data_IF_909331949481
#
_entry.id   IF_909331949481
#
_cell.length_a   1.000
_cell.length_b   1.000
_cell.length_c   1.000
_cell.angle_alpha   90.00
_cell.angle_beta   90.00
_cell.angle_gamma   90.00
#
_symmetry.space_group_name_H-M   'P 1'
#
loop_
_entity.id
_entity.type
_entity.pdbx_description
1 polymer ?
#
# COMPACT_ATOMS: atom_id res chain seq x y z
N UNK A 1 0.15 9.25 -27.27
CA UNK A 1 0.60 7.90 -26.78
C UNK A 1 0.72 6.87 -27.57
N UNK A 2 1.53 6.07 -27.28
CA UNK A 2 1.78 5.37 -28.04
C UNK A 2 0.79 3.99 -28.03
N UNK A 3 0.80 3.60 -29.03
CA UNK A 3 -0.70 2.46 -29.23
C UNK A 3 0.13 0.99 -28.84
N UNK A 4 -0.14 1.15 -27.60
CA UNK A 4 0.57 -0.08 -26.21
C UNK A 4 -0.89 -1.25 -27.18
N UNK A 5 -0.99 -2.48 -26.66
CA UNK A 5 -2.06 -3.55 -26.97
C UNK A 5 -2.20 -3.56 -25.86
N UNK A 6 -1.78 -3.99 -24.53
CA UNK A 6 -2.30 -4.27 -23.72
C UNK A 6 -2.31 -2.87 -22.59
N UNK A 7 -3.37 -2.56 -21.34
CA UNK A 7 -3.99 -1.56 -20.81
C UNK A 7 -2.99 -2.13 -19.38
N UNK A 8 -3.51 -3.16 -19.36
CA UNK A 8 -2.56 -3.52 -17.48
C UNK A 8 -1.74 -5.18 -18.29
N UNK A 9 -0.49 -5.22 -17.36
CA UNK A 9 -0.07 -6.19 -17.31
C UNK A 9 0.52 -6.49 -15.99
N UNK A 10 -0.13 -8.26 -15.21
CA UNK A 10 -0.01 -8.47 -14.08
C UNK A 10 1.16 -9.59 -13.76
N UNK A 11 2.67 -8.67 -13.29
CA UNK A 11 3.54 -9.37 -13.22
C UNK A 11 3.33 -10.33 -11.74
N UNK A 12 3.61 -11.80 -11.78
CA UNK A 12 3.47 -12.31 -10.92
C UNK A 12 1.73 -12.75 -10.52
N UNK A 13 1.13 -12.99 -10.99
CA UNK A 13 -0.34 -13.12 -11.36
C UNK A 13 -0.46 -14.63 -10.73
N UNK A 14 0.47 -15.23 -10.41
CA UNK A 14 0.72 -17.00 -9.97
C UNK A 14 0.45 -16.55 -8.56
N UNK A 15 0.72 -15.84 -7.39
CA UNK A 15 0.91 -15.75 -6.46
C UNK A 15 -0.37 -15.59 -5.67
N UNK A 16 -0.61 -15.52 -4.27
CA UNK A 16 -1.95 -15.26 -3.27
C UNK A 16 -2.35 -14.55 -3.94
N UNK A 17 -2.11 -13.14 -3.75
CA UNK A 17 -2.50 -11.65 -4.22
C UNK A 17 -2.72 -11.60 -5.94
N UNK A 18 -2.05 -12.03 -6.57
CA UNK A 18 -2.13 -11.99 -8.10
C UNK A 18 -2.91 -13.11 -8.56
N UNK A 19 -2.99 -14.08 -8.25
CA UNK A 19 -4.30 -14.66 -8.69
C UNK A 19 -5.90 -13.70 -8.12
N UNK A 20 -5.70 -13.13 -7.16
CA UNK A 20 -6.87 -12.68 -6.51
C UNK A 20 -7.05 -11.10 -7.10
N UNK A 21 -5.94 -10.82 -7.70
CA UNK A 21 -5.77 -9.34 -9.22
C UNK A 21 -6.32 -10.19 -10.51
N UNK A 22 -5.86 -11.16 -10.89
CA UNK A 22 -6.56 -11.06 -12.24
C UNK A 22 -7.70 -11.92 -12.12
N UNK A 23 -8.50 -12.40 -11.39
CA UNK A 23 -9.78 -12.57 -11.08
C UNK A 23 -10.72 -11.47 -11.13
N UNK A 24 -9.92 -10.63 -10.04
CA UNK A 24 -11.03 -8.91 -10.52
C UNK A 24 -10.84 -8.55 -11.98
N UNK A 25 -9.70 -8.41 -12.83
CA UNK A 25 -9.75 -7.82 -13.55
C UNK A 25 -10.44 -9.08 -14.54
N UNK A 26 -10.51 -10.26 -14.48
CA UNK A 26 -11.43 -10.95 -15.70
C UNK A 26 -12.49 -10.83 -15.32
N UNK A 27 -13.00 -10.26 -14.26
CA UNK A 27 -14.39 -9.74 -14.04
C UNK A 27 -14.66 -8.62 -14.49
N UNK A 28 -13.59 -7.59 -14.06
CA UNK A 28 -14.05 -5.97 -14.90
C UNK A 28 -13.70 -5.81 -16.45
N UNK A 29 -13.31 -7.30 -16.88
CA UNK A 29 -13.23 -7.28 -19.10
C UNK A 29 -14.59 -7.62 -19.14
N UNK A 30 -15.78 -8.22 -18.34
CA UNK A 30 -16.78 -9.03 -18.27
C UNK A 30 -17.78 -7.97 -18.52
N UNK A 31 -17.23 -6.21 -17.82
CA UNK A 31 -17.89 -5.59 -18.27
C UNK A 31 -17.64 -4.05 -18.69
N UNK A 32 -15.69 -4.13 -19.22
CA UNK A 32 -15.74 -3.41 -20.06
C UNK A 32 -14.49 -3.81 -21.49
N UNK A 33 -14.41 -3.10 -21.85
CA UNK A 33 -12.74 -3.60 -23.18
C UNK A 33 -11.59 -3.17 -22.04
N UNK A 34 -11.04 -4.45 -21.91
CA UNK A 34 -10.10 -4.66 -21.22
C UNK A 34 -9.40 -5.59 -21.54
N UNK A 35 -7.50 -5.29 -22.02
CA UNK A 35 -7.05 -5.80 -22.78
C UNK A 35 -5.59 -5.97 -21.62
N UNK A 36 -5.75 -6.98 -20.78
CA UNK A 36 -4.78 -7.39 -19.93
C UNK A 36 -3.88 -8.84 -19.93
N UNK A 37 -2.42 -9.11 -19.74
CA UNK A 37 -2.05 -10.00 -19.90
C UNK A 37 -1.54 -10.42 -17.95
N UNK A 38 -1.27 -11.61 -18.14
CA UNK A 38 -0.40 -12.76 -16.88
C UNK A 38 1.02 -12.35 -17.39
N UNK A 39 1.68 -11.77 -16.47
CA UNK A 39 3.40 -12.15 -16.57
C UNK A 39 3.90 -13.55 -15.79
N UNK A 40 4.52 -14.28 -16.34
CA UNK A 40 5.54 -15.13 -15.11
C UNK A 40 6.08 -15.77 -15.98
N UNK A 41 7.36 -16.61 -15.25
CA UNK A 41 8.68 -17.10 -15.60
C UNK A 41 7.88 -18.51 -16.42
N UNK A 42 7.10 -18.89 -15.62
CA UNK A 42 6.65 -20.15 -16.76
C UNK A 42 5.28 -19.87 -17.06
N UNK A 43 5.16 -19.47 -18.76
CA UNK A 43 3.51 -19.42 -19.08
C UNK A 43 2.65 -20.30 -19.01
N UNK A 44 3.39 -21.70 -19.44
CA UNK A 44 2.15 -22.74 -19.07
C UNK A 44 1.92 -23.49 -17.56
N UNK A 45 2.48 -23.11 -16.67
CA UNK A 45 1.85 -23.15 -15.52
C UNK A 45 1.18 -21.51 -15.27
N UNK A 46 1.57 -20.55 -15.21
CA UNK A 46 0.67 -19.76 -15.00
C UNK A 46 -0.70 -19.62 -15.71
N UNK A 47 -0.76 -20.32 -17.00
CA UNK A 47 -2.21 -20.64 -17.49
C UNK A 47 -2.38 -21.70 -17.15
N UNK A 48 -2.40 -22.72 -16.66
CA UNK A 48 -3.19 -23.65 -15.85
C UNK A 48 -3.75 -23.22 -14.61
N UNK A 49 -2.79 -22.87 -13.82
CA UNK A 49 -3.24 -21.98 -12.44
C UNK A 49 -4.33 -21.30 -12.61
N UNK A 50 -4.63 -20.41 -13.82
CA UNK A 50 -5.58 -19.27 -14.07
C UNK A 50 -6.94 -19.81 -14.48
N UNK A 51 -6.59 -20.79 -15.63
CA UNK A 51 -7.31 -21.84 -16.13
C UNK A 51 -8.47 -22.56 -14.73
N UNK A 52 -7.91 -23.41 -14.08
CA UNK A 52 -8.48 -24.08 -12.78
C UNK A 52 -8.68 -23.12 -12.48
N UNK A 53 -8.92 -21.26 -12.42
CA UNK A 53 -9.69 -20.70 -11.14
C UNK A 53 -10.72 -20.02 -12.05
N UNK A 54 -10.96 -20.24 -13.48
CA UNK A 54 -11.84 -19.90 -14.68
C UNK A 54 -10.97 -18.35 -15.00
N UNK A 55 -10.36 -18.27 -14.67
CA UNK A 55 -9.64 -16.63 -14.74
C UNK A 55 -8.47 -16.69 -16.55
N UNK A 56 -9.37 -15.89 -17.43
CA UNK A 56 -8.41 -16.24 -18.73
C UNK A 56 -8.06 -14.93 -19.00
N UNK A 57 -6.82 -14.49 -19.05
CA UNK A 57 -6.35 -13.36 -19.60
C UNK A 57 -6.01 -12.94 -21.05
N UNK A 58 -6.37 -12.17 -21.58
CA UNK A 58 -5.81 -11.46 -23.05
C UNK A 58 -4.84 -12.70 -23.64
N UNK A 59 -3.55 -12.66 -23.17
CA UNK A 59 -2.64 -13.83 -23.16
C UNK A 59 -1.63 -13.96 -22.00
N UNK A 60 -0.94 -14.55 -21.99
CA UNK A 60 0.04 -14.87 -20.92
C UNK A 60 1.94 -14.75 -21.71
N UNK A 61 2.15 -13.35 -20.82
CA UNK A 61 3.41 -13.58 -21.12
C UNK A 61 4.31 -13.73 -20.57
N UNK A 62 5.94 -14.33 -21.32
CA UNK A 62 7.18 -14.46 -20.45
C UNK A 62 7.95 -13.19 -19.97
N UNK A 63 7.92 -13.25 -18.46
CA UNK A 63 9.17 -12.35 -18.03
C UNK A 63 9.80 -12.89 -16.81
N UNK A 64 11.08 -12.73 -16.85
CA UNK A 64 11.77 -13.25 -15.91
C UNK A 64 12.73 -12.33 -14.94
N UNK A 65 12.54 -11.79 -13.75
CA UNK A 65 13.12 -11.06 -13.05
C UNK A 65 14.98 -11.13 -13.50
N UNK A 66 15.42 -12.09 -13.67
CA UNK A 66 16.86 -12.28 -14.22
C UNK A 66 17.18 -12.10 -15.30
N UNK A 67 16.19 -12.04 -16.50
CA UNK A 67 16.41 -11.28 -17.88
C UNK A 67 15.15 -10.27 -17.75
N UNK A 68 16.57 -9.20 -18.37
CA UNK A 68 16.01 -7.11 -18.22
C UNK A 68 15.54 -7.14 -19.93
N UNK A 69 15.37 -8.25 -20.94
CA UNK A 69 15.45 -8.12 -22.01
C UNK A 69 13.76 -8.69 -21.87
N UNK A 70 13.56 -9.61 -21.35
CA UNK A 70 11.77 -10.18 -21.54
C UNK A 70 11.14 -9.18 -20.28
N UNK A 71 11.79 -8.62 -19.47
CA UNK A 71 11.26 -6.82 -18.46
C UNK A 71 10.88 -6.23 -19.52
N UNK A 72 12.11 -5.48 -20.43
CA UNK A 72 11.70 -4.94 -20.99
C UNK A 72 10.67 -4.95 -22.64
N UNK A 73 10.72 -6.03 -22.53
CA UNK A 73 9.68 -6.45 -24.21
C UNK A 73 8.24 -6.23 -23.09
N UNK A 74 7.85 -7.02 -21.86
CA UNK A 74 7.07 -6.89 -21.04
C UNK A 74 6.29 -5.62 -21.09
N UNK A 75 7.03 -4.73 -20.51
CA UNK A 75 6.96 -2.85 -20.16
C UNK A 75 6.50 -2.57 -21.29
N UNK A 76 7.29 -2.49 -22.78
CA UNK A 76 6.91 -1.80 -23.70
C UNK A 76 5.66 -2.19 -24.15
N UNK A 77 4.97 -2.94 -24.12
CA UNK A 77 3.51 -3.33 -24.30
C UNK A 77 2.37 -2.99 -23.32
N UNK A 78 2.82 -3.13 -22.45
CA UNK A 78 1.60 -2.24 -21.65
C UNK A 78 1.79 -0.89 -21.41
N UNK A 79 0.39 -0.49 -21.13
CA UNK A 79 -0.12 0.95 -20.24
C UNK A 79 0.77 1.07 -18.89
N UNK A 80 0.25 -0.25 -18.28
CA UNK A 80 0.11 -0.33 -16.30
C UNK A 80 0.98 -1.95 -16.54
N UNK A 81 2.23 -1.47 -15.62
CA UNK A 81 2.63 -2.72 -15.20
C UNK A 81 2.19 -2.90 -13.71
N UNK A 82 1.65 -4.05 -13.08
CA UNK A 82 1.14 -4.46 -11.87
C UNK A 82 2.33 -5.29 -11.23
N UNK A 83 2.98 -4.91 -10.79
CA UNK A 83 4.19 -6.04 -9.95
C UNK A 83 4.03 -6.52 -8.62
N UNK A 84 3.59 -8.01 -8.73
CA UNK A 84 3.38 -8.33 -7.51
C UNK A 84 4.30 -9.60 -6.86
N UNK A 85 5.55 -9.42 -7.51
CA UNK A 85 7.16 -10.14 -7.43
C UNK A 85 7.68 -9.45 -6.05
N UNK A 86 7.27 -10.21 -5.06
CA UNK A 86 7.89 -9.60 -3.68
C UNK A 86 9.29 -10.86 -3.13
N UNK A 87 9.75 -10.42 -2.21
CA UNK A 87 10.33 -9.07 -1.35
C UNK A 87 10.82 -8.03 -2.66
N UNK A 88 10.47 -6.80 -2.68
CA UNK A 88 10.69 -6.17 -3.51
C UNK A 88 11.80 -5.47 -3.58
N UNK A 89 12.52 -5.23 -1.99
CA UNK A 89 14.02 -5.44 -2.12
C UNK A 89 15.19 -5.78 -3.02
N UNK A 90 14.50 -7.09 -3.09
CA UNK A 90 15.47 -7.89 -3.79
C UNK A 90 14.89 -8.20 -5.38
N UNK A 91 13.79 -7.55 -5.69
CA UNK A 91 13.49 -8.17 -6.99
C UNK A 91 12.43 -6.87 -8.03
N UNK A 92 12.13 -5.64 -7.32
CA UNK A 92 11.56 -5.25 -7.34
C UNK A 92 11.81 -4.13 -8.54
N UNK A 93 13.66 -3.42 -8.57
CA UNK A 93 13.85 -2.70 -9.46
C UNK A 93 13.98 -2.85 -10.37
N UNK A 94 14.62 -3.94 -10.79
CA UNK A 94 14.24 -4.69 -12.37
C UNK A 94 13.29 -3.90 -13.08
N UNK A 95 12.21 -4.17 -12.05
CA UNK A 95 10.57 -3.84 -13.26
C UNK A 95 10.64 -2.58 -13.10
N UNK A 96 10.86 -1.64 -12.03
CA UNK A 96 10.50 -0.16 -12.22
C UNK A 96 11.79 0.26 -13.27
N UNK A 97 13.33 -0.14 -13.28
CA UNK A 97 13.78 0.24 -15.04
C UNK A 97 12.95 0.14 -16.09
N UNK A 98 12.90 -1.03 -15.84
CA UNK A 98 11.78 -1.59 -17.31
C UNK A 98 10.96 -0.67 -17.47
N UNK A 99 9.72 -0.35 -16.70
CA UNK A 99 8.43 0.64 -17.09
C UNK A 99 9.23 1.85 -17.25
N UNK A 100 10.43 2.60 -16.47
CA UNK A 100 10.65 4.13 -16.86
C UNK A 100 11.37 3.79 -18.20
N UNK A 101 12.62 2.81 -18.69
CA UNK A 101 12.84 2.84 -19.64
C UNK A 101 11.59 2.72 -21.16
N UNK A 102 10.52 1.89 -21.15
CA UNK A 102 9.54 1.68 -22.01
C UNK A 102 8.64 2.80 -21.43
N UNK A 103 8.42 3.82 -20.74
CA UNK A 103 7.41 4.93 -20.88
C UNK A 103 6.04 4.38 -20.08
N UNK A 104 5.99 2.95 -19.22
CA UNK A 104 5.01 1.95 -18.94
C UNK A 104 4.70 2.60 -17.49
N UNK A 105 3.40 2.98 -17.08
CA UNK A 105 3.13 3.37 -15.60
C UNK A 105 3.46 1.91 -14.93
N UNK A 106 4.03 2.13 -13.54
CA UNK A 106 4.19 1.28 -12.69
C UNK A 106 3.51 0.88 -11.48
N UNK A 107 3.14 0.06 -11.06
CA UNK A 107 2.05 -0.45 -9.50
C UNK A 107 2.11 -0.92 -8.63
N UNK A 108 2.96 -1.05 -7.29
CA UNK A 108 2.91 -2.46 -6.56
C UNK A 108 1.91 -2.24 -5.12
N UNK A 109 2.45 -3.65 -4.27
CA UNK A 109 1.90 -3.43 -2.71
C UNK A 109 2.90 -3.37 -2.14
N UNK A 110 4.23 -2.42 -2.17
CA UNK A 110 4.90 -2.51 -1.08
C UNK A 110 5.11 -1.91 -0.28
N UNK A 111 5.13 -2.82 1.31
CA UNK A 111 5.76 -1.77 2.56
C UNK A 111 6.84 -1.51 3.06
N UNK A 112 7.67 -2.29 1.92
CA UNK A 112 9.60 -1.77 2.10
C UNK A 112 9.78 -0.58 2.18
N UNK A 113 10.00 0.10 2.95
CA UNK A 113 10.05 1.47 2.91
C UNK A 113 11.33 1.95 3.15
N UNK A 114 12.52 0.82 3.25
CA UNK A 114 13.95 1.44 2.37
C UNK A 114 13.77 1.29 1.24
N UNK A 115 13.13 0.32 0.97
CA UNK A 115 13.37 0.12 -1.12
C UNK A 115 12.31 1.43 -1.78
N UNK A 116 11.21 1.49 -1.44
CA UNK A 116 10.50 2.88 -1.74
C UNK A 116 11.17 3.97 -1.51
N UNK A 117 12.50 4.13 -0.78
CA UNK A 117 13.20 5.32 -0.45
C UNK A 117 14.28 5.32 -1.70
N UNK A 118 15.12 4.59 -1.45
CA UNK A 118 15.86 4.42 -2.92
C UNK A 118 15.28 4.11 -4.54
N UNK A 119 14.06 4.33 -4.51
CA UNK A 119 13.34 4.10 -5.55
C UNK A 119 12.79 5.36 -5.99
N UNK A 120 12.53 5.93 -5.05
CA UNK A 120 12.52 8.07 -5.05
C UNK A 120 13.95 8.18 -5.66
N UNK A 121 14.57 7.92 -4.89
CA UNK A 121 16.02 8.95 -4.97
C UNK A 121 16.93 8.62 -6.52
N UNK A 122 16.33 7.32 -6.94
CA UNK A 122 16.83 6.80 -8.63
C UNK A 122 16.06 6.66 -9.57
N UNK A 123 14.82 6.65 -9.18
CA UNK A 123 13.71 6.92 -10.52
C UNK A 123 12.82 8.15 -10.35
N UNK A 124 12.67 8.72 -9.27
CA UNK A 124 11.52 10.20 -9.73
C UNK A 124 11.58 10.93 -10.78
N UNK A 125 13.25 11.65 -10.69
CA UNK A 125 13.82 12.77 -12.01
C UNK A 125 13.13 11.71 -13.42
N UNK A 126 13.94 10.33 -13.28
CA UNK A 126 13.54 9.38 -14.50
C UNK A 126 12.16 9.47 -15.00
N UNK A 127 11.51 9.03 -14.03
CA UNK A 127 9.97 8.67 -14.11
C UNK A 127 9.28 10.23 -14.63
N UNK A 128 9.39 11.08 -14.32
CA UNK A 128 9.05 12.70 -14.20
C UNK A 128 9.35 12.67 -15.74
N UNK A 129 10.22 12.35 -15.56
CA UNK A 129 11.47 12.74 -17.52
C UNK A 129 10.24 11.97 -18.46
N UNK A 130 10.51 11.17 -18.40
CA UNK A 130 9.14 10.12 -18.90
C UNK A 130 8.12 10.25 -19.51
N UNK A 131 6.98 11.04 -18.05
CA UNK A 131 6.04 10.94 -18.00
C UNK A 131 5.42 9.77 -17.60
N UNK A 132 5.85 9.61 -17.03
CA UNK A 132 4.81 8.15 -16.02
C UNK A 132 4.97 8.33 -14.77
N UNK A 133 3.93 7.60 -14.28
CA UNK A 133 4.13 7.13 -12.45
C UNK A 133 4.84 6.23 -12.20
N UNK A 134 5.20 6.00 -11.19
CA UNK A 134 5.62 4.98 -10.27
C UNK A 134 4.96 4.98 -8.85
N UNK A 135 4.02 4.06 -8.92
CA UNK A 135 3.08 4.08 -7.57
C UNK A 135 3.78 3.08 -6.79
N UNK A 136 3.91 3.28 -5.82
CA UNK A 136 3.96 1.88 -4.84
C UNK A 136 3.41 2.20 -3.72
N UNK A 137 3.11 1.01 -3.01
CA UNK A 137 1.87 0.69 -1.62
C UNK A 137 0.90 1.28 -1.75
N UNK A 138 0.23 0.60 -3.46
CA UNK A 138 -1.07 0.03 -3.77
C UNK A 138 -1.49 -0.58 -2.79
N UNK A 139 -2.07 -0.70 -1.53
CA UNK A 139 -2.69 -2.00 -0.93
C UNK A 139 -3.48 -1.24 0.65
N UNK A 140 -4.23 -1.91 0.93
CA UNK A 140 -4.72 -1.96 2.20
C UNK A 140 -3.87 -1.06 3.48
N UNK A 141 -2.66 -1.30 3.41
CA UNK A 141 -1.87 -0.69 4.55
C UNK A 141 -2.39 0.88 3.96
N UNK A 142 -1.98 1.25 2.97
CA UNK A 142 -1.13 2.57 2.97
C UNK A 142 -2.48 2.93 1.32
N UNK A 143 -2.98 2.41 0.42
CA UNK A 143 -4.02 3.42 -0.59
C UNK A 143 -5.06 3.97 0.26
N UNK A 144 -6.07 3.52 1.26
CA UNK A 144 -6.94 3.91 1.99
C UNK A 144 -7.01 4.97 3.00
N UNK A 145 -5.72 4.87 3.49
CA UNK A 145 -5.30 5.34 4.94
C UNK A 145 -4.81 6.86 4.15
N UNK A 146 -3.63 7.25 2.92
CA UNK A 146 -3.43 7.56 2.12
C UNK A 146 -4.48 8.88 1.59
N UNK A 147 -5.48 8.27 1.03
CA UNK A 147 -6.71 8.91 0.30
C UNK A 147 -7.41 9.63 1.61
N UNK A 148 -7.91 9.12 2.41
CA UNK A 148 -8.65 9.24 3.80
C UNK A 148 -8.18 10.78 3.99
N UNK A 149 -6.83 10.71 4.54
CA UNK A 149 -5.91 11.39 4.63
C UNK A 149 -6.37 12.73 3.48
N UNK A 150 -6.39 12.76 2.55
CA UNK A 150 -5.92 13.65 1.41
C UNK A 150 -7.51 14.02 1.52
N UNK A 151 -8.48 13.13 1.49
CA UNK A 151 -9.96 13.91 1.69
C UNK A 151 -10.58 14.66 2.32
N UNK A 152 -9.59 14.40 3.68
CA UNK A 152 -10.09 15.48 4.86
C UNK A 152 -9.11 16.67 4.68
N UNK A 153 -7.96 16.43 4.23
CA UNK A 153 -7.19 17.35 3.72
C UNK A 153 -7.87 18.62 2.91
N UNK A 154 -8.44 18.14 1.84
CA UNK A 154 -9.44 18.65 0.52
C UNK A 154 -10.18 19.36 1.49
N UNK A 155 -10.92 18.85 1.95
CA UNK A 155 -12.10 18.93 2.34
C UNK A 155 -11.89 20.40 3.08
N UNK A 156 -10.82 20.33 4.48
CA UNK A 156 -10.64 21.35 5.41
C UNK A 156 -9.82 22.75 4.71
N UNK A 157 -9.46 22.60 3.64
CA UNK A 157 -9.15 23.57 2.13
C UNK A 157 -10.28 24.16 1.73
N UNK A 158 -10.93 23.04 1.17
CA UNK A 158 -12.59 23.73 -0.09
C UNK A 158 -13.37 24.41 1.19
N UNK A 159 -13.88 24.04 2.38
CA UNK A 159 -14.35 24.65 3.05
C UNK A 159 -14.08 25.62 3.69
N UNK A 160 -13.04 25.92 4.49
CA UNK A 160 -12.37 27.17 5.21
C UNK A 160 -11.41 27.42 5.11
N UNK A 161 -10.48 27.31 3.90
CA UNK A 161 -9.15 27.49 3.64
C UNK A 161 -8.09 27.48 4.82
N UNK A 162 -8.22 26.21 5.29
CA UNK A 162 -7.74 25.90 6.71
C UNK A 162 -6.54 24.19 6.14
N UNK A 163 -5.49 23.77 6.87
CA UNK A 163 -4.73 23.29 6.83
C UNK A 163 -4.77 22.29 8.30
N UNK A 164 -4.64 20.71 8.13
CA UNK A 164 -4.23 19.96 9.40
C UNK A 164 -3.73 20.38 9.81
N UNK A 165 -3.93 20.15 11.40
CA UNK A 165 -2.84 19.83 12.41
C UNK A 165 -2.57 19.26 13.36
N UNK A 166 -3.81 17.70 13.01
CA UNK A 166 -3.54 16.70 13.45
C UNK A 166 -4.65 15.38 12.98
N UNK A 167 -4.19 14.28 13.02
CA UNK A 167 -4.52 12.95 12.04
C UNK A 167 -5.13 12.09 13.22
N UNK A 168 -6.09 11.73 13.32
CA UNK A 168 -6.45 10.38 14.08
C UNK A 168 -7.09 9.43 13.57
N UNK A 169 -6.38 8.10 12.73
CA UNK A 169 -6.75 7.10 11.97
C UNK A 169 -7.20 6.00 13.01
N UNK A 170 -8.55 5.38 12.68
CA UNK A 170 -8.84 4.26 13.63
C UNK A 170 -9.39 3.26 12.65
N UNK A 171 -8.50 2.21 12.90
CA UNK A 171 -9.30 0.37 11.57
C UNK A 171 -9.82 -0.27 12.49
N UNK A 172 -11.06 -0.57 12.09
CA UNK A 172 -11.77 -1.49 12.64
C UNK A 172 -12.03 -3.10 11.44
N UNK A 173 -11.56 -3.85 12.45
CA UNK A 173 -11.69 -5.09 11.14
C UNK A 173 -12.53 -6.11 12.02
N UNK A 174 -13.33 -6.73 10.92
CA UNK A 174 -14.42 -7.92 11.76
C UNK A 174 -14.17 -9.18 10.66
N UNK A 175 -13.81 -10.05 11.63
CA UNK A 175 -13.09 -11.38 10.46
C UNK A 175 -14.88 -12.23 10.76
N UNK A 176 -14.62 -12.85 9.72
CA UNK A 176 -16.21 -13.69 9.32
C UNK A 176 -16.26 -15.14 10.65
N UNK A 177 -17.14 -14.91 11.15
CA UNK A 177 -17.66 -16.02 12.27
C UNK A 177 -16.55 -17.27 12.42
N UNK A 178 -16.35 -17.37 13.45
CA UNK A 178 -15.92 -19.25 13.87
C UNK A 178 -14.23 -18.90 14.21
N UNK A 179 -13.61 -20.11 14.31
CA UNK A 179 -11.90 -19.65 14.66
C UNK A 179 -11.15 -19.13 13.70
N UNK A 180 -9.91 -18.28 14.60
CA UNK A 180 -9.19 -17.35 13.42
C UNK A 180 -8.14 -18.66 12.93
N UNK A 181 -7.68 -18.29 11.60
CA UNK A 181 -7.04 -19.83 11.11
C UNK A 181 -5.74 -18.91 11.12
N UNK A 182 -4.75 -19.30 10.94
CA UNK A 182 -2.94 -18.88 11.52
C UNK A 182 -2.52 -18.42 9.82
N UNK A 183 -3.60 -18.74 8.99
CA UNK A 183 -3.55 -17.97 7.45
C UNK A 183 -4.31 -16.90 7.54
N UNK A 184 -4.86 -16.59 8.39
CA UNK A 184 -5.94 -15.53 8.16
C UNK A 184 -4.67 -14.30 8.42
N UNK A 185 -4.15 -14.38 9.26
CA UNK A 185 -3.70 -13.09 9.54
C UNK A 185 -2.29 -12.22 8.38
N UNK A 186 -1.26 -13.56 8.03
CA UNK A 186 0.10 -12.72 7.10
C UNK A 186 0.07 -13.81 6.45
N UNK A 187 0.39 -13.37 5.30
CA UNK A 187 1.14 -14.13 4.08
C UNK A 187 2.57 -14.60 3.98
N UNK A 188 2.98 -15.33 3.26
CA UNK A 188 4.17 -16.20 3.27
C UNK A 188 5.18 -14.99 2.85
N UNK A 189 4.74 -14.51 1.80
CA UNK A 189 4.96 -13.03 0.82
C UNK A 189 5.01 -12.16 1.90
N UNK A 190 4.05 -11.69 2.35
CA UNK A 190 4.40 -10.53 3.64
C UNK A 190 5.38 -10.87 4.69
N UNK A 191 5.75 -11.96 5.20
CA UNK A 191 6.77 -12.53 5.50
C UNK A 191 8.22 -12.35 5.45
N UNK A 192 8.17 -12.83 4.20
CA UNK A 192 9.44 -13.07 3.34
C UNK A 192 10.06 -11.20 3.29
N UNK A 193 8.93 -10.48 3.06
CA UNK A 193 9.25 -8.84 2.86
C UNK A 193 9.67 -8.55 4.18
N UNK A 194 8.76 -8.82 5.58
CA UNK A 194 9.53 -8.38 6.81
C UNK A 194 11.14 -8.85 7.14
N UNK A 195 11.35 -10.30 6.78
CA UNK A 195 12.66 -10.19 7.25
C UNK A 195 13.76 -9.66 5.94
N UNK A 196 13.28 -9.58 4.58
CA UNK A 196 14.13 -8.72 3.52
C UNK A 196 14.81 -7.60 4.31
N UNK A 197 13.63 -6.36 4.59
CA UNK A 197 13.69 -5.56 5.70
C UNK A 197 14.45 -5.67 6.83
N UNK A 198 14.68 -6.35 7.51
CA UNK A 198 15.30 -6.55 8.56
C UNK A 198 16.52 -7.02 8.00
N UNK A 199 16.81 -7.53 7.13
CA UNK A 199 18.14 -7.72 6.83
C UNK A 199 18.52 -6.30 5.95
N UNK A 200 17.90 -5.47 5.46
CA UNK A 200 17.99 -4.16 4.17
C UNK A 200 19.19 -3.34 5.61
N UNK A 201 20.10 -2.53 4.76
CA UNK A 201 21.15 -1.69 5.73
C UNK A 201 20.67 -0.56 6.16
N UNK A 202 19.35 -0.06 5.42
CA UNK A 202 18.64 0.70 5.89
C UNK A 202 17.14 1.05 6.43
N UNK A 203 17.05 -0.69 6.96
CA UNK A 203 16.16 -0.92 7.63
C UNK A 203 15.49 -0.27 8.62
N UNK A 204 16.40 0.92 9.42
CA UNK A 204 15.85 1.64 10.83
C UNK A 204 15.05 3.07 9.87
N UNK A 205 15.25 2.92 8.48
CA UNK A 205 14.26 3.74 7.81
C UNK A 205 12.50 3.38 7.96
N UNK A 206 12.41 1.99 8.91
CA UNK A 206 11.08 2.08 8.42
C UNK A 206 10.53 2.39 10.10
N UNK A 207 11.45 3.18 10.73
CA UNK A 207 10.31 3.72 11.97
C UNK A 207 10.89 5.34 12.03
N UNK A 208 11.08 6.08 10.82
CA UNK A 208 11.09 6.98 10.71
C UNK A 208 10.69 7.35 9.88
N UNK A 209 9.20 8.44 10.13
CA UNK A 209 7.69 9.63 9.67
C UNK A 209 8.14 10.26 8.08
N UNK A 210 9.75 10.69 8.34
CA UNK A 210 10.04 11.02 6.98
C UNK A 210 10.88 10.37 6.12
N UNK A 211 10.62 9.04 6.32
CA UNK A 211 11.63 8.31 5.32
C UNK A 211 11.95 8.32 3.87
N UNK A 212 10.55 9.04 3.59
CA UNK A 212 10.08 9.07 2.01
C UNK A 212 10.63 10.68 1.77
N UNK A 213 11.17 11.65 2.62
CA UNK A 213 11.41 12.97 2.24
C UNK A 213 12.62 13.23 1.85
N UNK A 214 13.27 13.69 1.00
CA UNK A 214 14.57 13.94 0.22
C UNK A 214 15.01 14.96 0.85
N UNK A 215 14.25 16.43 1.09
CA UNK A 215 14.85 17.26 1.82
C UNK A 215 14.97 17.10 3.31
N UNK A 216 16.61 17.98 3.64
CA UNK A 216 16.67 17.64 5.06
C UNK A 216 16.16 18.57 6.27
N UNK A 217 15.51 19.67 5.33
CA UNK A 217 14.70 20.82 6.31
C UNK A 217 13.20 20.04 6.70
N UNK A 218 12.71 20.12 5.27
CA UNK A 218 11.43 19.33 5.34
C UNK A 218 10.97 18.08 6.38
N UNK A 219 12.31 16.67 6.19
CA UNK A 219 12.39 15.80 7.39
C UNK A 219 12.27 16.39 8.23
N UNK A 220 13.49 16.72 8.86
CA UNK A 220 13.35 17.34 10.08
C UNK A 220 12.12 17.80 11.26
N UNK A 221 11.48 18.93 10.09
CA UNK A 221 10.41 19.58 10.41
C UNK A 221 9.21 18.43 10.44
N UNK A 222 8.90 17.12 9.84
CA UNK A 222 8.09 16.13 9.97
C UNK A 222 8.56 15.43 11.11
N UNK A 223 9.52 14.91 11.10
CA UNK A 223 10.13 14.34 12.44
C UNK A 223 9.58 15.03 14.17
N UNK A 224 10.21 16.14 14.01
CA UNK A 224 9.64 16.91 15.24
C UNK A 224 8.28 17.00 15.35
N UNK A 225 7.34 17.20 14.23
CA UNK A 225 5.81 17.33 14.49
C UNK A 225 4.86 16.42 14.39
N UNK A 226 5.54 15.10 13.97
CA UNK A 226 4.70 13.72 13.72
C UNK A 226 5.45 12.27 14.33
N UNK A 227 5.89 12.20 15.59
CA UNK A 227 7.09 11.29 15.57
C UNK A 227 5.76 9.85 15.75
N UNK A 228 6.38 8.99 15.15
CA UNK A 228 5.66 7.31 15.20
C UNK A 228 5.46 6.80 16.54
N UNK A 229 4.20 7.12 16.94
CA UNK A 229 3.66 6.55 18.49
C UNK A 229 2.94 5.28 17.97
N UNK A 230 3.56 4.46 18.97
CA UNK A 230 2.90 2.85 18.98
C UNK A 230 2.83 2.61 20.56
N UNK A 231 2.12 3.76 21.18
CA UNK A 231 1.85 3.34 22.40
C UNK A 231 0.28 3.14 22.21
N UNK A 232 -0.68 2.35 23.03
CA UNK A 232 -1.41 2.08 22.88
C UNK A 232 -2.72 3.75 23.84
N UNK A 233 -4.00 4.19 23.22
CA UNK A 233 -4.30 5.30 23.13
C UNK A 233 -5.99 5.13 23.80
N UNK A 234 -7.10 5.77 24.25
CA UNK A 234 -8.09 6.12 23.64
C UNK A 234 -8.43 6.93 22.17
N UNK A 235 -9.33 6.31 21.63
CA UNK A 235 -10.11 6.60 20.07
C UNK A 235 -11.19 7.60 20.67
N UNK A 236 -11.45 8.02 19.13
CA UNK A 236 -12.75 9.43 19.55
C UNK A 236 -14.33 8.64 20.01
N UNK A 237 -14.24 7.33 20.38
CA UNK A 237 -15.21 6.72 20.92
C UNK A 237 -15.22 6.55 22.31
N UNK A 238 -14.30 6.49 22.71
CA UNK A 238 -13.56 6.28 24.03
C UNK A 238 -13.05 4.20 23.80
N UNK A 239 -13.07 4.09 22.67
CA UNK A 239 -12.22 2.97 22.60
C UNK A 239 -10.88 2.45 22.64
N UNK A 240 -10.10 1.52 23.30
CA UNK A 240 -8.92 1.33 23.54
C UNK A 240 -8.30 1.24 21.65
N UNK A 241 -7.58 1.72 21.61
CA UNK A 241 -7.05 1.89 20.48
C UNK A 241 -5.62 1.20 20.60
N UNK A 242 -4.94 0.29 19.84
CA UNK A 242 -3.68 -0.61 19.87
C UNK A 242 -3.35 -0.52 18.78
N UNK A 243 -1.63 -0.15 18.29
CA UNK A 243 -1.03 0.40 16.98
C UNK A 243 -1.11 -1.14 16.23
N UNK A 244 -0.76 -0.59 15.11
CA UNK A 244 -1.30 -1.35 13.90
C UNK A 244 0.22 -1.86 13.08
N UNK A 245 0.52 -2.97 13.28
CA UNK A 245 1.55 -3.43 12.66
C UNK A 245 1.11 -4.21 11.51
N UNK A 246 2.04 -3.80 9.99
CA UNK A 246 3.11 -3.50 10.23
C UNK A 246 3.13 -1.58 9.55
N UNK A 247 1.72 -1.62 9.24
CA UNK A 247 0.94 0.05 8.62
C UNK A 247 1.66 1.23 9.74
N UNK A 248 1.51 1.36 10.97
CA UNK A 248 2.21 2.05 11.97
C UNK A 248 3.67 2.33 11.42
N UNK A 249 4.60 1.98 10.70
CA UNK A 249 5.83 1.64 10.04
C UNK A 249 5.84 2.05 8.64
N UNK A 250 4.67 2.26 8.08
CA UNK A 250 4.19 2.82 6.57
C UNK A 250 4.05 3.65 6.29
N UNK A 251 2.85 3.72 7.07
CA UNK A 251 1.97 5.01 5.97
C UNK A 251 2.27 6.39 7.63
N UNK A 252 3.29 6.59 8.17
CA UNK A 252 3.46 8.02 8.60
C UNK A 252 4.63 8.43 7.44
N UNK A 253 4.94 7.58 6.92
CA UNK A 253 6.03 8.41 5.72
C UNK A 253 5.01 7.90 4.50
N UNK A 254 4.51 7.65 3.96
CA UNK A 254 3.81 7.73 3.44
C UNK A 254 3.02 8.73 2.98
N UNK A 255 1.84 9.17 4.00
CA UNK A 255 1.26 10.57 4.20
C UNK A 255 1.75 11.70 4.07
N UNK A 256 3.14 11.75 5.16
CA UNK A 256 3.75 12.96 5.21
C UNK A 256 4.73 13.35 3.53
N UNK A 257 4.92 11.88 2.68
CA UNK A 257 5.05 12.51 1.34
C UNK A 257 4.04 12.87 0.49
N UNK A 258 2.76 12.91 0.64
CA UNK A 258 1.85 13.05 -0.08
C UNK A 258 1.38 14.44 0.28
N UNK A 259 1.50 14.81 1.63
CA UNK A 259 1.34 16.29 2.01
C UNK A 259 2.72 17.35 1.21
N UNK A 260 3.95 16.77 1.72
CA UNK A 260 4.85 17.29 0.25
C UNK A 260 4.42 17.29 -1.16
N UNK A 261 3.97 16.14 -1.36
CA UNK A 261 3.96 16.29 -2.78
C UNK A 261 2.81 17.32 -3.18
N UNK A 262 1.64 17.47 -2.47
CA UNK A 262 0.89 17.88 -2.60
C UNK A 262 1.36 19.85 -2.58
N UNK A 263 1.89 20.23 -1.29
CA UNK A 263 2.48 21.45 -1.19
C UNK A 263 3.41 21.90 -2.52
N UNK A 264 4.20 20.62 -2.79
CA UNK A 264 5.37 21.25 -3.95
C UNK A 264 4.29 21.87 -5.08
N UNK A 265 3.44 21.11 -5.87
CA UNK A 265 2.05 21.58 -6.76
C UNK A 265 1.56 22.59 -6.42
N UNK A 266 1.34 22.74 -5.38
CA UNK A 266 0.54 24.33 -4.85
C UNK A 266 1.81 25.24 -4.86
N UNK A 267 2.93 25.08 -5.10
CA UNK A 267 4.13 25.96 -4.72
C UNK A 267 3.98 26.63 -3.32
N UNK A 268 3.45 25.44 -2.22
CA UNK A 268 3.47 26.43 -0.92
C UNK A 268 4.28 25.38 0.07
N UNK A 269 4.79 26.10 1.30
CA UNK A 269 5.57 25.53 2.34
C UNK A 269 4.65 23.97 2.64
N UNK A 270 5.38 22.82 3.18
CA UNK A 270 5.20 22.09 3.58
C UNK A 270 4.55 22.05 4.80
N UNK A 271 3.33 22.35 5.84
CA UNK A 271 2.61 21.97 6.95
C UNK A 271 2.59 20.83 7.67
N UNK A 272 3.65 20.08 8.09
CA UNK A 272 3.65 18.70 8.62
C UNK A 272 2.51 18.50 9.51
N UNK A 273 1.63 17.41 10.08
CA UNK A 273 0.41 17.44 10.98
C UNK A 273 0.98 16.22 11.42
N UNK A 274 0.29 15.83 13.23
CA UNK A 274 1.00 14.86 14.07
C UNK A 274 -0.19 13.87 13.36
N UNK A 275 0.64 13.11 13.04
CA UNK A 275 -0.22 11.06 12.35
C UNK A 275 -0.32 10.45 13.28
N UNK A 276 -1.50 9.59 13.65
CA UNK A 276 -1.32 8.37 14.65
C UNK A 276 -2.16 7.66 14.10
N UNK A 277 -2.00 6.46 13.97
CA UNK A 277 -2.92 5.54 13.38
C UNK A 277 -2.68 4.26 14.47
N UNK A 278 -3.93 3.53 14.33
CA UNK A 278 -4.05 2.18 15.33
C UNK A 278 -5.44 1.30 14.94
N UNK A 279 -5.65 -0.01 15.64
CA UNK A 279 -6.77 -1.05 15.47
C UNK A 279 -7.58 -0.74 16.88
N UNK A 280 -8.70 -0.62 16.59
CA UNK A 280 -9.88 -0.51 17.61
C UNK A 280 -10.04 -1.73 18.24
N UNK A 281 -9.69 -2.12 19.51
CA UNK A 281 -10.02 -3.29 20.06
C UNK A 281 -11.32 -3.05 20.58
N UNK A 282 -12.16 -3.26 19.74
CA UNK A 282 -13.68 -3.09 19.64
C UNK A 282 -14.50 -4.37 19.73
N UNK A 283 -15.72 -4.95 20.36
CA UNK A 283 -16.36 -6.20 20.36
C UNK A 283 -16.44 -6.25 21.72
N UNK A 284 -17.39 -6.51 21.95
CA UNK A 284 -18.40 -6.89 23.06
C UNK A 284 -18.01 -7.55 24.15
N UNK A 285 -17.16 -9.06 24.02
CA UNK A 285 -16.97 -9.55 24.84
C UNK A 285 -15.91 -9.60 25.84
N UNK A 286 -14.48 -8.69 25.41
CA UNK A 286 -13.56 -8.16 26.37
C UNK A 286 -13.62 -7.33 26.87
N UNK A 287 -13.13 -7.09 28.50
CA UNK A 287 -13.27 -6.92 29.60
C UNK A 287 -12.44 -5.44 28.95
N UNK A 288 -12.83 -3.84 29.66
CA UNK A 288 -11.56 -2.96 29.25
C UNK A 288 -10.31 -3.03 29.88
N UNK A 289 -10.08 -3.99 30.57
CA UNK A 289 -8.09 -3.98 31.23
C UNK A 289 -7.95 -5.31 30.26
N UNK A 290 -8.67 -5.88 29.96
CA UNK A 290 -8.33 -7.20 29.05
C UNK A 290 -7.98 -6.60 27.79
N UNK A 291 -8.72 -5.20 26.81
CA UNK A 291 -8.27 -4.38 25.54
C UNK A 291 -7.15 -4.10 26.35
N UNK A 292 -6.58 -3.34 26.87
CA UNK A 292 -5.71 -2.73 27.63
C UNK A 292 -4.17 -3.30 28.10
N UNK A 293 -4.71 -4.64 28.45
CA UNK A 293 -3.64 -5.67 28.20
C UNK A 293 -3.14 -6.06 26.73
N UNK A 294 -4.06 -6.20 26.13
CA UNK A 294 -3.56 -6.41 24.77
C UNK A 294 -3.20 -5.24 23.82
N UNK A 295 -3.29 -4.34 23.89
CA UNK A 295 -3.14 -3.24 23.27
C UNK A 295 -1.72 -3.13 23.94
N UNK A 296 -1.27 -3.32 24.96
CA UNK A 296 0.10 -2.99 25.72
C UNK A 296 0.68 -3.89 25.74
N UNK A 297 0.62 -5.52 24.81
CA UNK A 297 1.25 -6.31 24.19
C UNK A 297 1.92 -6.07 22.83
N UNK A 298 0.63 -5.63 22.05
CA UNK A 298 1.18 -5.53 20.89
C UNK A 298 1.92 -4.39 20.34
N UNK A 299 1.85 -2.90 21.18
CA UNK A 299 2.74 -1.78 21.57
C UNK A 299 4.62 -2.72 21.77
N UNK A 300 4.16 -3.41 23.03
CA UNK A 300 5.51 -4.07 23.02
C UNK A 300 6.03 -4.87 22.15
N UNK A 301 5.52 -5.28 21.52
CA UNK A 301 5.69 -6.82 20.49
C UNK A 301 6.60 -5.44 18.80
N UNK A 302 5.96 -4.40 19.09
CA UNK A 302 6.33 -3.31 17.99
C UNK A 302 7.23 -2.67 18.07
N UNK A 303 7.29 -2.35 19.76
CA UNK A 303 8.74 -1.78 20.20
C UNK A 303 10.15 -2.64 19.72
N UNK A 304 9.82 -4.09 20.32
CA UNK A 304 10.67 -4.93 19.65
C UNK A 304 11.26 -4.92 18.50
N UNK A 305 10.49 -4.74 17.66
CA UNK A 305 10.82 -4.84 16.46
C UNK A 305 11.89 -3.68 15.71
N UNK A 306 10.83 -2.37 16.57
CA UNK A 306 11.87 -1.29 15.91
C UNK A 306 13.23 -1.15 16.31
N UNK A 307 12.80 -1.67 17.74
CA UNK A 307 14.62 -1.97 18.51
C UNK A 307 15.23 -2.80 17.59
N UNK A 308 14.91 -3.96 16.99
CA UNK A 308 15.52 -4.79 16.27
C UNK A 308 15.89 -4.00 15.11
N UNK A 309 15.24 -3.49 14.06
CA UNK A 309 15.42 -2.56 12.76
C UNK A 309 16.69 -1.78 13.25
N UNK A 310 16.86 -1.20 14.20
CA UNK A 310 17.53 -0.31 14.96
C UNK A 310 18.81 -0.70 14.94
N UNK A 311 19.01 -2.15 15.80
CA UNK A 311 20.30 -3.06 15.47
C UNK A 311 21.05 -3.08 14.69
N UNK A 312 22.46 -3.45 15.08
CA UNK A 312 23.53 -3.40 14.39
C UNK A 312 23.15 -4.28 13.02
N UNK A 313 23.72 -4.12 12.24
CA UNK A 313 23.66 -4.92 10.86
C UNK A 313 24.25 -6.73 10.88
N UNK A 314 25.13 -6.38 11.68
CA UNK A 314 26.11 -7.33 12.37
C UNK A 314 25.61 -8.60 13.23
N UNK A 315 24.40 -7.86 13.97
CA UNK A 315 23.21 -9.37 14.56
C UNK A 315 22.47 -9.15 14.24
N UNK A 316 21.86 -8.06 13.20
CA UNK A 316 20.18 -8.23 12.31
C UNK A 316 20.32 -8.87 11.44
N UNK A 317 21.37 -8.79 10.69
CA UNK A 317 21.38 -9.98 9.00
C UNK A 317 21.43 -11.44 9.47
N UNK A 318 22.36 -11.68 10.05
CA UNK A 318 22.26 -13.24 10.88
C UNK A 318 20.72 -13.74 11.03
N UNK A 319 19.75 -13.29 12.28
CA UNK A 319 19.04 -13.35 12.47
C UNK A 319 17.49 -13.85 11.39
N UNK A 320 17.42 -12.24 10.83
CA UNK A 320 16.88 -12.38 9.56
C UNK A 320 16.71 -13.25 8.41
N UNK A 321 18.32 -13.43 8.63
CA UNK A 321 18.12 -14.52 7.57
C UNK A 321 17.92 -15.58 7.58
N UNK A 322 18.51 -16.59 9.12
CA UNK A 322 17.69 -17.74 9.29
C UNK A 322 15.99 -17.42 9.83
N UNK A 323 15.39 -16.68 10.28
CA UNK A 323 14.02 -16.43 10.32
C UNK A 323 13.64 -16.63 8.84
N UNK A 324 14.41 -16.04 7.79
CA UNK A 324 13.65 -16.20 6.37
C UNK A 324 13.96 -17.71 5.89
N UNK A 325 14.85 -18.38 6.14
CA UNK A 325 14.36 -19.47 6.08
C UNK A 325 13.41 -20.37 6.23
N UNK A 326 12.97 -20.23 8.05
CA UNK A 326 11.66 -20.44 8.10
C UNK A 326 10.23 -20.22 7.32
N UNK A 327 10.51 -19.21 7.08
CA UNK A 327 8.90 -18.52 6.66
C UNK A 327 8.46 -19.76 5.33
N UNK A 328 7.01 -19.55 5.80
CA UNK A 328 6.19 -20.46 4.81
C UNK A 328 6.55 -20.01 3.31
N UNK A 329 6.50 -20.52 2.44
CA UNK A 329 6.44 -20.32 1.29
C UNK A 329 5.45 -18.74 0.17
N UNK A 330 6.27 -18.79 -0.61
CA UNK A 330 5.19 -17.24 -0.71
C UNK A 330 3.66 -17.34 -1.26
N UNK A 331 3.42 -18.97 -2.01
CA UNK A 331 2.05 -18.93 -1.77
C UNK A 331 1.26 -19.51 -0.96
N UNK A 332 1.93 -19.54 0.49
CA UNK A 332 0.83 -19.61 1.07
C UNK A 332 0.33 -18.30 2.06
N UNK A 333 -1.27 -18.46 2.19
CA UNK A 333 -2.45 -17.48 2.37
C UNK A 333 -3.45 -18.18 2.06
N UNK A 334 -4.31 -17.12 2.81
CA UNK A 334 -5.73 -17.78 3.17
C UNK A 334 -6.30 -17.73 1.38
N UNK A 335 -7.47 -18.37 1.48
CA UNK A 335 -8.29 -18.90 0.44
C UNK A 335 -9.44 -19.17 0.24
N UNK A 336 -11.01 -19.06 -0.63
CA UNK A 336 -11.81 -19.24 -1.09
C UNK A 336 -12.87 -18.78 -0.29
N UNK A 337 -14.06 -19.06 -0.35
CA UNK A 337 -15.03 -17.87 0.22
C UNK A 337 -15.14 -17.34 1.52
N UNK A 338 -13.96 -17.48 2.46
CA UNK A 338 -13.97 -16.82 3.63
C UNK A 338 -13.21 -15.09 3.26
N UNK A 339 -12.60 -15.39 2.22
CA UNK A 339 -11.73 -13.92 2.10
C UNK A 339 -13.01 -13.08 1.60
N UNK A 340 -14.16 -13.53 1.37
CA UNK A 340 -15.59 -12.45 1.03
C UNK A 340 -15.82 -12.30 2.19
N UNK A 341 -16.13 -12.78 3.16
CA UNK A 341 -16.94 -12.47 4.88
C UNK A 341 -16.74 -11.21 5.36
N UNK A 342 -15.13 -10.69 5.39
CA UNK A 342 -14.83 -9.84 5.91
C UNK A 342 -15.09 -8.36 5.69
N UNK A 343 -15.20 -7.64 6.55
CA UNK A 343 -15.78 -7.03 6.56
C UNK A 343 -14.81 -5.41 7.25
N UNK A 344 -14.25 -4.41 7.19
CA UNK A 344 -13.46 -3.24 7.69
C UNK A 344 -14.11 -2.36 7.18
N UNK A 345 -13.70 -1.49 8.30
CA UNK A 345 -13.82 0.48 8.91
C UNK A 345 -12.13 1.05 8.46
N UNK A 346 -12.36 2.03 8.33
CA UNK A 346 -11.13 3.25 8.42
C UNK A 346 -12.30 4.55 8.60
N UNK A 347 -11.52 5.43 9.66
CA UNK A 347 -12.14 6.51 9.94
C UNK A 347 -10.87 7.48 10.33
N UNK A 348 -10.44 8.44 9.54
CA UNK A 348 -9.73 9.72 10.10
C UNK A 348 -10.55 10.95 10.56
N UNK A 349 -10.10 11.20 12.25
CA UNK A 349 -10.45 12.42 12.94
C UNK A 349 -9.27 13.33 11.98
N UNK A 350 -9.65 13.93 11.83
CA UNK A 350 -8.59 15.33 11.58
C UNK A 350 -9.36 16.76 12.40
N UNK A 351 -8.08 17.26 12.64
CA UNK A 351 -8.45 19.03 13.12
C UNK A 351 -7.63 20.09 12.90
N UNK A 352 -7.96 20.96 12.21
CA UNK A 352 -7.42 21.99 11.33
C UNK A 352 -6.46 22.23 12.44
N UNK A 353 -6.19 23.35 11.88
CA UNK A 353 -5.07 24.32 12.66
C UNK A 353 -5.86 25.97 13.26
N UNK A 354 -7.03 25.88 12.60
CA UNK A 354 -7.61 26.60 13.35
C UNK A 354 -8.92 26.05 14.71
N UNK A 355 -8.93 25.09 14.32
CA UNK A 355 -9.76 24.11 15.35
C UNK A 355 -11.28 23.24 14.79
N UNK A 356 -11.19 23.47 13.45
CA UNK A 356 -12.34 22.48 12.77
C UNK A 356 -11.63 21.49 12.83
N UNK A 357 -13.13 20.22 12.87
CA UNK A 357 -13.05 18.87 12.77
C UNK A 357 -13.44 18.68 11.55
N UNK A 358 -12.75 17.74 10.68
CA UNK A 358 -13.27 16.87 9.92
C UNK A 358 -13.42 15.13 9.86
N UNK A 359 -14.20 14.55 9.52
CA UNK A 359 -13.97 13.08 9.47
C UNK A 359 -14.66 12.47 8.22
N UNK A 360 -13.31 11.67 7.96
CA UNK A 360 -13.53 11.28 6.34
C UNK A 360 -13.99 9.37 6.81
N UNK A 361 -14.18 8.95 6.19
CA UNK A 361 -14.85 7.30 6.66
C UNK A 361 -14.61 6.56 5.59
N UNK A 362 -14.21 5.12 5.30
CA UNK A 362 -14.10 4.15 4.20
C UNK A 362 -14.96 2.87 4.64
N UNK A 363 -15.98 2.54 4.37
CA UNK A 363 -16.12 1.61 4.70
C UNK A 363 -16.11 0.14 3.67
N UNK A 364 -15.92 -0.91 3.95
CA UNK A 364 -15.38 -2.14 2.77
C UNK A 364 -15.52 -3.27 3.01
N UNK A 365 -15.81 -4.10 1.95
CA UNK A 365 -15.69 -5.88 2.13
C UNK A 365 -14.66 -6.44 1.60
N UNK A 366 -14.39 -7.80 2.07
CA UNK A 366 -13.66 -8.66 1.47
C UNK A 366 -12.18 -8.54 2.65
N UNK A 367 -11.66 -9.57 2.44
CA UNK A 367 -10.31 -9.66 3.64
C UNK A 367 -9.39 -8.47 3.09
N UNK A 368 -8.82 -7.78 4.14
CA UNK A 368 -7.87 -6.54 4.19
C UNK A 368 -7.15 -6.84 3.12
N UNK A 369 -5.87 -7.53 3.55
CA UNK A 369 -4.95 -7.91 3.45
C UNK A 369 -4.50 -8.54 1.64
N UNK A 370 -5.33 -9.20 1.22
CA UNK A 370 -5.63 -9.77 0.37
C UNK A 370 -6.61 -9.08 -0.75
N UNK A 371 -7.79 -9.51 -0.44
CA UNK A 371 -9.02 -9.66 -1.87
C UNK A 371 -9.40 -8.03 -1.94
N UNK A 372 -9.37 -7.41 -0.85
CA UNK A 372 -9.24 -6.04 -0.86
C UNK A 372 -8.20 -5.19 -1.41
N UNK A 373 -7.16 -5.93 -1.07
CA UNK A 373 -5.58 -5.31 -1.77
C UNK A 373 -5.44 -5.45 -3.13
N UNK A 374 -6.12 -6.72 -3.72
CA UNK A 374 -6.07 -7.17 -4.76
C UNK A 374 -7.12 -5.85 -5.60
N UNK A 375 -8.22 -5.89 -4.92
CA UNK A 375 -9.12 -4.90 -6.12
C UNK A 375 -8.57 -3.57 -5.98
N UNK A 376 -8.04 -3.48 -5.10
CA UNK A 376 -7.44 -2.13 -5.25
C UNK A 376 -6.27 -1.64 -5.95
N UNK A 377 -5.25 -2.74 -5.96
CA UNK A 377 -4.51 -2.52 -6.76
C UNK A 377 -4.66 -2.70 -8.22
N UNK A 378 -5.92 -3.22 -8.56
CA UNK A 378 -6.48 -3.42 -9.82
C UNK A 378 -6.74 -2.21 -10.60
N UNK A 379 -8.07 -1.59 -9.58
CA UNK A 379 -8.35 -0.20 -9.81
C UNK A 379 -7.62 0.95 -9.77
N UNK A 380 -6.49 0.50 -9.33
CA UNK A 380 -5.22 1.97 -9.38
C UNK A 380 -4.56 1.47 -10.91
N UNK A 381 -4.53 0.29 -11.05
CA UNK A 381 -3.35 -0.03 -12.63
C UNK A 381 -4.62 0.56 -13.56
N UNK A 382 -6.13 0.28 -13.53
CA UNK A 382 -7.18 0.61 -14.33
C UNK A 382 -7.28 2.10 -14.72
N UNK A 383 -6.95 2.83 -13.55
CA UNK A 383 -6.78 4.05 -13.73
C UNK A 383 -5.85 5.00 -13.90
N UNK A 384 -4.56 4.02 -14.07
CA UNK A 384 -3.43 4.48 -14.22
C UNK A 384 -3.62 4.27 -15.98
N UNK A 385 -4.05 3.41 -16.40
CA UNK A 385 -3.88 2.71 -17.38
C UNK A 385 -5.21 4.34 -18.85
N UNK A 386 -5.97 4.30 -17.68
CA UNK A 386 -7.04 5.08 -18.59
C UNK A 386 -6.59 6.87 -18.63
N UNK A 387 -6.68 7.63 -20.10
CA UNK A 387 -5.93 8.71 -20.40
C UNK A 387 -7.13 9.63 -19.81
N UNK A 388 -6.33 10.68 -19.05
CA UNK A 388 -7.20 11.74 -18.37
C UNK A 388 -8.18 11.39 -16.60
N UNK A 389 -8.02 9.86 -16.90
CA UNK A 389 -8.48 9.51 -15.33
C UNK A 389 -7.56 10.32 -13.79
N UNK A 390 -6.39 10.52 -14.29
CA UNK A 390 -5.96 10.94 -13.08
C UNK A 390 -5.02 11.86 -13.18
N UNK A 391 -4.61 13.11 -11.78
CA UNK A 391 -4.09 13.83 -12.19
C UNK A 391 -3.04 13.88 -13.19
N UNK A 392 -2.39 14.96 -13.73
CA UNK A 392 -1.48 15.20 -15.07
C UNK A 392 0.02 15.32 -14.03
N UNK A 393 0.51 14.01 -13.47
CA UNK A 393 1.60 14.14 -12.66
C UNK A 393 2.52 13.08 -13.28
N UNK A 394 4.06 13.60 -13.39
CA UNK A 394 4.99 12.27 -13.47
C UNK A 394 5.88 11.96 -12.40
N UNK A 395 6.32 11.04 -11.91
CA UNK A 395 7.47 10.44 -11.16
C UNK A 395 7.23 9.44 -10.24
N UNK A 396 8.02 9.24 -9.34
CA UNK A 396 7.53 8.41 -7.86
C UNK A 396 6.79 9.06 -6.90
N UNK A 397 5.38 9.03 -7.19
CA UNK A 397 3.99 8.99 -6.68
C UNK A 397 3.61 8.13 -5.36
N UNK A 398 2.89 8.74 -4.34
CA UNK A 398 2.11 8.36 -3.29
C UNK A 398 0.38 7.51 -3.67
N UNK A 399 -0.16 7.15 -3.52
CA UNK A 399 -1.13 6.61 -4.02
C UNK A 399 -2.45 7.78 -3.96
N UNK A 400 -2.62 8.82 -2.93
CA UNK A 400 -3.54 9.88 -3.26
C UNK A 400 -2.82 10.83 -3.95
N UNK A 401 -1.58 11.15 -4.33
CA UNK A 401 -1.16 12.08 -5.41
C UNK A 401 -1.33 11.47 -6.83
N UNK A 402 -1.27 10.12 -7.32
CA UNK A 402 -0.91 9.61 -8.63
C UNK A 402 -2.37 9.65 -8.97
N UNK A 403 -3.19 8.83 -7.86
CA UNK A 403 -4.66 8.84 -8.25
C UNK A 403 -5.62 10.24 -8.22
N UNK A 404 -5.32 10.52 -7.07
CA UNK A 404 -6.20 12.07 -7.07
C UNK A 404 -7.43 11.42 -6.23
N UNK A 405 -8.12 12.54 -5.32
CA UNK A 405 -9.19 12.37 -4.33
C UNK A 405 -10.37 11.88 -5.29
N UNK A 406 -10.56 12.16 -6.51
CA UNK A 406 -11.71 11.63 -7.38
C UNK A 406 -11.80 9.96 -7.93
N UNK A 407 -10.57 9.27 -7.28
CA UNK A 407 -10.32 8.19 -7.66
C UNK A 407 -11.54 6.82 -6.78
N UNK A 408 -12.01 7.62 -5.40
CA UNK A 408 -13.27 7.28 -4.64
C UNK A 408 -14.34 6.89 -5.34
N UNK A 409 -14.92 7.58 -6.11
CA UNK A 409 -15.84 6.81 -7.02
C UNK A 409 -15.83 5.09 -7.71
N UNK A 410 -14.86 5.33 -8.22
CA UNK A 410 -13.79 4.04 -9.16
C UNK A 410 -13.73 3.18 -8.04
N UNK A 411 -12.95 3.42 -6.49
CA UNK A 411 -13.11 2.46 -5.84
C UNK A 411 -14.20 1.94 -5.37
N UNK A 412 -15.69 2.52 -5.27
CA UNK A 412 -17.02 2.23 -4.87
C UNK A 412 -17.20 0.35 -5.88
N UNK A 413 -17.08 0.18 -7.02
CA UNK A 413 -16.62 -0.96 -8.11
C UNK A 413 -15.79 -1.56 -7.31
N UNK A 414 -14.99 -1.53 -6.63
CA UNK A 414 -14.39 -2.85 -5.39
C UNK A 414 -14.37 -2.59 -3.89
N UNK A 415 -15.90 -2.35 -3.63
CA UNK A 415 -16.64 -2.58 -2.63
C UNK A 415 -15.89 -1.82 -1.68
N UNK A 416 -15.60 -0.45 -1.69
CA UNK A 416 -14.94 0.27 -1.41
C UNK A 416 -15.66 1.68 -0.93
N UNK A 417 -16.72 2.53 0.10
CA UNK A 417 -17.27 3.45 -0.17
C UNK A 417 -16.65 4.26 0.75
N UNK A 418 -16.28 5.49 0.29
CA UNK A 418 -15.80 6.72 1.39
C UNK A 418 -16.27 7.57 1.36
N UNK A 419 -16.36 8.68 2.57
CA UNK A 419 -17.63 9.75 3.46
C UNK A 419 -16.70 10.59 3.91
N UNK A 420 -17.16 12.20 3.52
CA UNK A 420 -16.53 12.85 3.94
C UNK A 420 -17.32 13.70 4.59
N UNK A 421 -17.26 14.22 6.26
CA UNK A 421 -18.31 14.77 7.16
C UNK A 421 -17.14 16.33 7.84
N UNK A 422 -17.54 17.55 7.62
CA UNK A 422 -17.11 18.00 8.19
C UNK A 422 -17.29 18.48 9.59
#
# INVERSE_FOLDING_TARGET
>A
MSDRDLDVVVFGATGVTGRSVAAYLAERSAEMPLRWAAAARDTSKAGRILGEAGVEPTETIAADIGDRGSLAAMAARARVVLNLVGPYTLYGRPVIEACVASGAHYADLTGEMPFVRRMIDDFDGPAAAAGIKVVQTCGFESLPPDLLVALAADTARARWDETLASVDLEVTVTPPPGVPRPSDGISGGTMQSMFAIAGDEDAALVADPAALIADATAANTVRSASPITIAPRRGANGAVIAPMAPAAFINPAVIQRTAQLLASVEERPLQPFRYREGLVLGGSSASLPLRWGIAGALSATQAGLRGFAAAKPAIRRPVARALARMAPASGFGPAGERLVRWTWTMSVHARTTAGSDVVATLQADGHPGYLATARMLAEAGLLLAEDGATPVRAGCLTPAVALGSGCTERLARAHMHFSVSP
#
